data_IF_847974108017
#
_entry.id   IF_847974108017
#
_cell.length_a   1.000
_cell.length_b   1.000
_cell.length_c   1.000
_cell.angle_alpha   90.00
_cell.angle_beta   90.00
_cell.angle_gamma   90.00
#
_symmetry.space_group_name_H-M   'P 1'
#
loop_
_entity.id
_entity.type
_entity.pdbx_description
1 polymer ?
#
# COMPACT_ATOMS: atom_id res chain seq x y z
N UNK A 1 10.94 -55.83 12.80
CA UNK A 1 11.06 -54.73 13.43
C UNK A 1 12.35 -54.23 13.74
N UNK A 2 13.36 -55.29 14.04
CA UNK A 2 14.54 -55.11 13.75
C UNK A 2 16.03 -54.77 13.22
N UNK A 3 15.32 -54.62 11.88
CA UNK A 3 16.46 -54.48 10.64
C UNK A 3 16.21 -53.34 10.12
N UNK A 4 15.20 -52.01 10.64
CA UNK A 4 14.77 -50.83 9.81
C UNK A 4 15.47 -49.73 11.12
N UNK A 5 15.83 -50.25 12.81
CA UNK A 5 16.26 -49.65 13.83
C UNK A 5 17.64 -49.21 13.47
N UNK A 6 18.15 -49.85 13.06
CA UNK A 6 19.84 -50.50 13.21
C UNK A 6 20.57 -49.69 11.80
N UNK A 7 19.78 -49.16 10.59
CA UNK A 7 20.25 -48.37 9.90
C UNK A 7 19.84 -47.21 10.06
N UNK A 8 19.25 -46.71 10.54
CA UNK A 8 18.65 -45.40 10.64
C UNK A 8 19.59 -44.76 11.73
N UNK A 9 19.52 -45.72 13.14
CA UNK A 9 20.64 -45.65 13.76
C UNK A 9 22.52 -44.93 13.42
N UNK A 10 22.72 -46.24 12.74
CA UNK A 10 23.49 -46.11 11.31
C UNK A 10 24.02 -44.87 10.63
N UNK A 11 22.81 -44.23 10.21
CA UNK A 11 22.59 -43.28 8.92
C UNK A 11 23.18 -42.02 10.18
N UNK A 12 22.48 -41.62 11.53
CA UNK A 12 22.19 -40.41 12.54
C UNK A 12 23.55 -40.98 13.00
N UNK A 13 24.20 -41.80 12.97
CA UNK A 13 25.65 -41.64 13.83
C UNK A 13 26.87 -41.05 12.57
N UNK A 14 26.16 -41.87 11.35
CA UNK A 14 27.49 -41.23 10.26
C UNK A 14 27.23 -39.84 10.07
N UNK A 15 26.02 -39.38 10.14
CA UNK A 15 25.73 -37.31 9.98
C UNK A 15 26.50 -37.08 11.09
N UNK A 16 26.14 -37.28 12.12
CA UNK A 16 26.77 -36.69 13.80
C UNK A 16 28.38 -36.68 13.66
N UNK A 17 29.00 -37.51 12.80
CA UNK A 17 30.17 -38.11 12.62
C UNK A 17 30.84 -36.62 11.54
N UNK A 18 30.01 -36.56 10.46
CA UNK A 18 30.16 -35.29 9.33
C UNK A 18 30.11 -34.18 9.94
N UNK A 19 29.07 -33.93 10.94
CA UNK A 19 29.06 -32.70 11.54
C UNK A 19 30.06 -32.16 12.33
N UNK A 20 30.63 -32.96 13.31
CA UNK A 20 31.94 -33.07 14.32
C UNK A 20 33.12 -32.67 13.31
N UNK A 21 32.92 -33.64 12.39
CA UNK A 21 34.23 -33.40 11.38
C UNK A 21 33.97 -31.75 10.72
N UNK A 22 33.25 -31.65 10.40
CA UNK A 22 32.99 -30.27 9.57
C UNK A 22 33.12 -29.01 10.84
N UNK A 23 32.13 -29.32 11.82
CA UNK A 23 32.49 -28.19 12.55
C UNK A 23 34.24 -28.00 13.15
N UNK A 24 35.04 -29.01 13.71
CA UNK A 24 36.41 -28.95 13.64
C UNK A 24 37.05 -28.44 12.30
N UNK A 25 36.98 -28.46 11.34
CA UNK A 25 37.46 -27.39 9.64
C UNK A 25 36.97 -26.68 9.69
N UNK A 26 35.69 -26.00 10.70
CA UNK A 26 35.20 -24.43 10.29
C UNK A 26 36.04 -23.96 11.38
N UNK A 27 36.16 -23.74 12.55
CA UNK A 27 36.88 -23.34 13.39
C UNK A 27 38.40 -23.55 13.16
N UNK A 28 38.94 -23.79 12.14
CA UNK A 28 40.24 -23.54 11.40
C UNK A 28 40.35 -22.71 10.08
N UNK A 29 39.23 -22.23 9.85
CA UNK A 29 39.84 -20.91 8.45
C UNK A 29 39.05 -20.25 8.79
N UNK A 30 39.47 -18.97 9.75
CA UNK A 30 38.49 -17.46 9.75
C UNK A 30 38.96 -16.71 8.83
N UNK A 31 39.06 -17.55 7.21
CA UNK A 31 39.30 -16.54 6.05
C UNK A 31 38.39 -17.20 4.64
N UNK A 32 37.45 -16.27 4.77
CA UNK A 32 36.74 -16.32 3.24
C UNK A 32 35.20 -16.45 3.58
N UNK A 33 34.92 -15.48 3.62
CA UNK A 33 33.00 -14.82 3.85
C UNK A 33 32.25 -14.92 2.88
N UNK A 34 32.83 -15.37 1.04
CA UNK A 34 32.23 -14.80 0.09
C UNK A 34 32.07 -16.30 -0.26
N UNK A 35 31.32 -17.09 -0.92
CA UNK A 35 30.54 -18.33 -1.52
C UNK A 35 29.57 -19.12 -0.90
N UNK A 36 29.10 -18.93 0.26
CA UNK A 36 27.97 -20.16 0.54
C UNK A 36 27.13 -19.84 -0.28
N UNK A 37 26.68 -21.04 -0.87
CA UNK A 37 25.94 -21.28 -1.88
C UNK A 37 24.13 -21.44 -0.96
N UNK A 38 23.12 -20.00 -1.08
CA UNK A 38 21.91 -19.66 -0.67
C UNK A 38 20.96 -21.54 -0.54
N UNK A 39 21.79 -22.08 -1.69
CA UNK A 39 21.03 -23.70 -1.64
C UNK A 39 21.04 -24.43 -0.46
N UNK A 40 22.24 -24.58 -0.34
CA UNK A 40 22.97 -25.57 1.15
C UNK A 40 22.26 -24.57 2.12
N UNK A 41 21.96 -23.42 2.47
CA UNK A 41 22.04 -22.87 3.73
C UNK A 41 20.36 -23.42 3.99
N UNK A 42 19.53 -22.90 3.15
CA UNK A 42 17.88 -23.36 3.15
C UNK A 42 17.84 -24.67 3.07
N UNK A 43 18.71 -26.18 2.60
CA UNK A 43 18.27 -27.21 2.92
C UNK A 43 18.99 -27.66 4.24
N UNK A 44 20.22 -27.31 4.69
CA UNK A 44 20.68 -27.48 6.35
C UNK A 44 19.40 -26.98 7.30
N UNK A 45 19.01 -25.60 6.99
CA UNK A 45 17.68 -24.85 7.90
C UNK A 45 17.00 -25.54 7.90
N UNK A 46 16.13 -26.12 6.38
CA UNK A 46 15.08 -27.05 6.38
C UNK A 46 15.55 -28.71 6.94
N UNK A 47 16.76 -29.18 7.85
CA UNK A 47 16.80 -30.48 7.87
C UNK A 47 17.01 -30.37 9.36
N UNK A 48 17.38 -29.08 9.97
CA UNK A 48 17.25 -29.10 11.27
C UNK A 48 15.89 -28.76 12.27
N UNK A 49 15.41 -27.93 11.78
CA UNK A 49 13.77 -27.83 11.80
C UNK A 49 12.88 -28.98 11.34
N UNK A 50 12.22 -29.78 12.13
CA UNK A 50 11.07 -31.22 11.43
C UNK A 50 10.25 -30.25 10.39
N UNK A 51 10.30 -31.27 9.17
CA UNK A 51 9.25 -30.31 8.04
C UNK A 51 7.94 -30.31 8.59
N UNK A 52 7.20 -29.42 9.10
CA UNK A 52 6.05 -28.48 9.29
C UNK A 52 6.37 -27.83 7.78
N UNK A 53 5.17 -28.21 7.18
CA UNK A 53 4.73 -27.10 6.20
C UNK A 53 4.90 -25.65 6.39
N UNK A 54 6.25 -24.80 5.37
CA UNK A 54 6.97 -23.71 5.51
C UNK A 54 5.57 -23.09 4.89
N UNK A 55 4.81 -22.19 5.71
CA UNK A 55 4.11 -21.20 5.48
C UNK A 55 4.21 -20.34 4.45
N UNK A 56 3.32 -20.56 3.28
CA UNK A 56 3.91 -19.59 2.04
C UNK A 56 4.13 -18.52 2.32
N UNK A 57 3.48 -17.83 3.35
CA UNK A 57 3.20 -16.33 3.77
C UNK A 57 4.62 -15.95 4.14
N UNK A 58 5.73 -17.06 5.18
CA UNK A 58 6.65 -16.71 5.49
C UNK A 58 7.90 -16.64 4.77
N UNK A 59 7.53 -17.92 3.72
CA UNK A 59 8.43 -17.52 2.21
C UNK A 59 8.38 -16.74 1.41
N UNK A 60 7.16 -15.68 1.64
CA UNK A 60 7.26 -15.00 1.16
C UNK A 60 7.65 -13.17 1.44
N UNK A 61 7.61 -13.45 2.50
CA UNK A 61 8.82 -11.99 3.25
C UNK A 61 9.90 -12.48 3.78
N UNK A 62 10.86 -11.68 3.87
CA UNK A 62 11.84 -11.50 4.40
C UNK A 62 12.51 -12.35 6.14
N UNK A 63 13.09 -12.73 6.36
CA UNK A 63 13.54 -13.75 7.71
C UNK A 63 12.93 -12.75 8.82
N UNK A 64 13.83 -11.72 8.28
CA UNK A 64 14.08 -10.20 9.50
C UNK A 64 12.57 -9.71 9.81
N UNK A 65 11.56 -10.14 8.55
CA UNK A 65 10.63 -9.31 8.61
C UNK A 65 9.29 -10.89 9.62
N UNK A 66 9.65 -11.54 10.20
CA UNK A 66 8.53 -12.70 10.65
C UNK A 66 8.36 -12.39 12.05
N UNK A 67 9.04 -11.16 12.73
CA UNK A 67 8.30 -10.94 14.15
C UNK A 67 8.02 -9.37 13.88
N UNK A 68 7.71 -9.02 12.59
CA UNK A 68 6.90 -8.15 12.39
C UNK A 68 5.35 -8.45 11.74
N UNK A 69 5.24 -9.30 11.15
CA UNK A 69 3.81 -9.87 11.19
C UNK A 69 2.70 -10.01 11.74
N UNK A 70 1.74 -9.54 11.22
CA UNK A 70 0.87 -9.56 12.35
C UNK A 70 0.20 -11.02 12.01
N UNK A 71 -0.03 -11.42 12.70
CA UNK A 71 -0.77 -12.79 13.10
C UNK A 71 -2.29 -13.04 14.02
N UNK A 72 -1.99 -12.13 14.97
CA UNK A 72 -3.68 -11.90 15.82
C UNK A 72 -3.66 -10.40 15.33
N UNK A 73 -5.20 -10.15 14.90
CA UNK A 73 -5.49 -8.80 14.60
C UNK A 73 -6.19 -8.66 16.03
N UNK A 74 -6.23 -7.18 16.33
CA UNK A 74 -7.70 -6.73 17.44
C UNK A 74 -8.67 -7.05 16.65
N UNK A 75 -9.66 -6.62 17.99
CA UNK A 75 -10.74 -7.24 17.64
C UNK A 75 -11.55 -5.86 17.52
N UNK A 76 -12.86 -5.84 16.54
CA UNK A 76 -13.60 -4.70 17.30
C UNK A 76 -13.59 -4.08 18.55
N UNK A 77 -13.98 -4.73 19.26
CA UNK A 77 -14.14 -4.19 20.68
C UNK A 77 -12.61 -3.99 21.61
N UNK A 78 -11.97 -4.60 21.11
CA UNK A 78 -10.17 -4.16 21.59
C UNK A 78 -9.66 -2.92 21.08
N UNK A 79 -9.88 -2.75 20.10
CA UNK A 79 -9.68 -1.02 19.59
C UNK A 79 -10.39 -0.04 20.29
N UNK A 80 -11.78 -0.47 20.46
CA UNK A 80 -13.01 0.48 21.33
C UNK A 80 -11.95 0.88 22.51
N UNK A 81 -11.86 -0.33 23.44
CA UNK A 81 -11.20 -0.09 24.88
C UNK A 81 -9.75 0.46 25.03
N UNK A 82 -8.92 0.47 23.63
CA UNK A 82 -7.84 1.01 23.86
C UNK A 82 -7.14 2.25 23.31
N UNK A 83 -8.33 2.85 22.98
CA UNK A 83 -8.66 4.37 22.75
C UNK A 83 -7.27 5.05 22.91
N UNK A 84 -7.21 4.91 24.28
CA UNK A 84 -6.18 5.71 25.50
C UNK A 84 -5.21 5.60 24.84
N UNK A 85 -4.18 5.15 24.10
CA UNK A 85 -2.80 5.72 23.61
C UNK A 85 -2.58 6.16 22.27
N UNK A 86 -3.47 5.74 21.64
CA UNK A 86 -3.79 5.99 19.79
C UNK A 86 -3.43 7.75 19.10
N UNK A 87 -3.26 8.75 19.55
CA UNK A 87 -3.77 9.98 19.39
C UNK A 87 -2.25 10.96 19.14
N UNK A 88 -1.12 10.17 18.31
CA UNK A 88 0.10 10.90 18.04
C UNK A 88 0.06 10.86 16.59
N UNK A 89 -0.71 10.58 15.73
CA UNK A 89 -1.08 11.00 14.48
C UNK A 89 -1.77 12.36 14.19
N UNK A 90 -1.76 13.21 15.46
CA UNK A 90 -2.25 14.56 15.43
C UNK A 90 -1.37 15.63 14.53
N UNK A 91 -0.04 15.39 15.54
CA UNK A 91 1.29 16.39 15.43
C UNK A 91 1.95 15.23 14.03
N UNK A 92 1.52 14.65 13.41
CA UNK A 92 2.22 13.76 12.20
C UNK A 92 2.86 12.53 13.38
N UNK A 93 3.11 11.44 12.58
CA UNK A 93 3.25 10.26 13.66
C UNK A 93 2.43 8.61 13.01
N UNK A 94 1.70 8.26 14.01
CA UNK A 94 1.46 6.78 13.90
C UNK A 94 -0.02 6.70 13.64
N UNK A 95 -0.67 5.43 13.08
CA UNK A 95 -2.06 5.51 13.15
C UNK A 95 -3.09 4.08 13.64
N UNK A 96 -4.07 4.54 14.23
CA UNK A 96 -4.41 3.18 14.98
C UNK A 96 -5.79 3.18 13.79
N UNK A 97 -6.01 1.84 13.28
CA UNK A 97 -7.50 1.57 13.19
C UNK A 97 -8.69 2.43 13.21
N UNK A 98 -8.85 2.29 14.83
CA UNK A 98 -9.58 3.61 15.44
C UNK A 98 -9.60 5.32 15.01
N UNK A 99 -8.29 5.56 15.20
CA UNK A 99 -8.11 6.65 14.61
C UNK A 99 -8.32 6.96 12.90
N UNK A 100 -7.92 6.37 12.23
CA UNK A 100 -8.47 6.35 10.63
C UNK A 100 -10.09 6.08 10.59
N UNK A 101 -10.42 5.14 11.25
CA UNK A 101 -12.29 5.46 10.61
C UNK A 101 -12.93 6.23 11.95
N UNK A 102 -12.30 6.98 12.69
CA UNK A 102 -12.84 8.26 13.27
C UNK A 102 -12.58 9.45 12.46
N UNK A 103 -11.54 9.78 11.76
CA UNK A 103 -11.01 10.54 10.81
C UNK A 103 -11.75 10.53 9.37
N UNK A 104 -11.19 9.30 8.94
CA UNK A 104 -11.62 9.05 7.43
C UNK A 104 -12.41 8.15 7.17
N UNK A 105 -13.61 7.33 7.86
CA UNK A 105 -13.95 6.24 7.65
C UNK A 105 -13.31 5.33 6.83
N UNK A 106 -13.82 4.99 5.62
CA UNK A 106 -13.70 3.44 4.99
C UNK A 106 -12.07 3.93 3.64
N UNK A 107 -12.31 5.07 3.46
CA UNK A 107 -11.45 5.92 2.62
C UNK A 107 -11.09 5.30 1.36
N UNK A 108 -11.90 4.41 0.85
CA UNK A 108 -11.72 3.55 -0.42
C UNK A 108 -11.79 4.06 -1.55
N UNK A 109 -11.03 4.04 -2.71
CA UNK A 109 -11.78 4.58 -3.67
C UNK A 109 -11.69 3.28 -5.05
N UNK A 110 -12.84 2.93 -4.85
CA UNK A 110 -13.67 1.70 -5.87
C UNK A 110 -13.06 1.56 -7.44
N UNK A 111 -12.96 2.55 -7.70
CA UNK A 111 -12.76 2.76 -9.38
C UNK A 111 -11.29 2.84 -9.80
N UNK A 112 -10.27 3.87 -8.54
CA UNK A 112 -9.01 3.34 -8.57
C UNK A 112 -8.15 1.87 -8.39
N UNK A 113 -8.91 1.21 -7.16
CA UNK A 113 -8.75 -0.59 -6.68
C UNK A 113 -8.69 -1.28 -8.24
N UNK A 114 -9.83 -0.94 -8.84
CA UNK A 114 -10.37 -1.51 -9.93
C UNK A 114 -9.27 -1.79 -10.95
N UNK A 115 -9.09 -0.13 -10.96
CA UNK A 115 -8.20 -0.27 -12.38
C UNK A 115 -6.47 -0.67 -11.77
N UNK A 116 -6.00 -0.66 -11.04
CA UNK A 116 -4.93 -1.30 -10.52
C UNK A 116 -5.34 -3.01 -10.86
N UNK A 117 -5.83 -3.51 -10.21
CA UNK A 117 -6.20 -5.20 -9.97
C UNK A 117 -6.43 -5.75 -11.71
N UNK A 118 -7.24 -5.02 -12.67
CA UNK A 118 -7.71 -5.17 -13.59
C UNK A 118 -6.81 -4.76 -15.16
N UNK A 119 -6.16 -3.59 -14.66
CA UNK A 119 -5.35 -2.82 -15.85
C UNK A 119 -4.18 -3.01 -15.33
N UNK A 120 -3.34 -3.10 -14.45
CA UNK A 120 -2.00 -3.25 -14.29
C UNK A 120 -2.04 -4.74 -14.28
N UNK A 121 -2.59 -5.18 -13.07
CA UNK A 121 -2.68 -6.65 -12.36
C UNK A 121 -1.31 -7.41 -12.40
N UNK A 122 -0.97 -7.22 -11.36
CA UNK A 122 -0.08 -6.94 -10.77
C UNK A 122 0.54 -8.61 -9.65
N UNK A 123 1.39 -9.18 -10.07
CA UNK A 123 1.91 -10.40 -8.97
C UNK A 123 1.67 -10.15 -7.80
N UNK A 124 2.73 -8.72 -7.82
CA UNK A 124 2.81 -8.55 -6.39
C UNK A 124 2.92 -7.19 -6.10
N UNK A 125 2.19 -7.34 -5.04
CA UNK A 125 2.07 -5.71 -4.43
C UNK A 125 3.07 -5.66 -2.78
N UNK A 126 3.36 -4.13 -2.77
CA UNK A 126 3.50 -3.86 -1.71
C UNK A 126 3.08 -2.84 -1.64
N UNK A 127 2.13 -2.01 -0.41
CA UNK A 127 1.51 -0.61 -0.16
C UNK A 127 2.15 -0.20 1.27
N UNK A 128 2.77 0.51 1.43
CA UNK A 128 3.50 1.42 2.30
C UNK A 128 2.36 2.32 2.87
N UNK A 129 2.00 2.21 3.80
CA UNK A 129 1.48 3.00 5.09
C UNK A 129 -0.41 3.01 4.12
N UNK A 130 -0.82 2.17 4.63
CA UNK A 130 -2.06 1.35 4.13
C UNK A 130 -3.33 1.54 4.14
N UNK A 131 -2.88 1.89 5.65
CA UNK A 131 -3.65 2.44 6.18
C UNK A 131 -4.89 1.30 6.55
N UNK A 132 -6.40 1.35 7.02
CA UNK A 132 -6.88 0.19 7.10
C UNK A 132 -6.94 -1.35 6.24
N UNK A 133 -5.83 -1.35 5.23
CA UNK A 133 -5.76 -2.42 4.18
C UNK A 133 -6.75 -2.27 2.88
N UNK A 134 -7.59 -1.76 2.83
CA UNK A 134 -9.09 -2.09 2.02
C UNK A 134 -8.57 -2.53 0.34
N UNK A 135 -7.38 -1.57 0.00
CA UNK A 135 -6.64 -1.30 -1.03
C UNK A 135 -6.31 -2.65 -1.50
N UNK A 136 -5.62 -2.92 -0.72
CA UNK A 136 -4.43 -4.34 -0.59
C UNK A 136 -5.27 -5.96 -0.50
N UNK A 137 -6.68 -5.55 0.55
CA UNK A 137 -7.28 -6.62 0.38
C UNK A 137 -8.23 -6.81 -1.15
N UNK A 138 -8.88 -5.57 -1.96
CA UNK A 138 -9.32 -5.92 -3.42
C UNK A 138 -7.98 -6.47 -3.78
N UNK A 139 -6.82 -6.27 -3.72
CA UNK A 139 -5.95 -6.33 -5.14
C UNK A 139 -5.90 -7.84 -5.06
N UNK A 140 -5.61 -8.03 -3.58
CA UNK A 140 -5.30 -9.79 -3.13
C UNK A 140 -6.14 -10.42 -3.62
N UNK A 141 -7.96 -9.88 -3.68
CA UNK A 141 -8.84 -10.80 -4.33
C UNK A 141 -8.88 -10.84 -5.42
N UNK A 142 -8.95 -9.35 -5.91
CA UNK A 142 -9.25 -9.37 -7.48
C UNK A 142 -8.24 -9.01 -8.54
N UNK A 143 -7.15 -9.36 -8.18
CA UNK A 143 -6.11 -9.05 -9.36
C UNK A 143 -6.40 -10.72 -10.27
N UNK A 144 -6.84 -10.46 -11.87
CA UNK A 144 -6.93 -11.90 -12.05
C UNK A 144 -5.71 -12.69 -12.36
N UNK A 145 -5.73 -14.02 -11.87
CA UNK A 145 -4.81 -14.61 -11.90
C UNK A 145 -3.77 -14.57 -10.32
N UNK A 146 -4.52 -13.66 -9.14
CA UNK A 146 -3.78 -13.53 -7.79
C UNK A 146 -3.03 -12.69 -7.49
N UNK A 147 -2.86 -12.04 -6.42
CA UNK A 147 -1.48 -11.07 -6.62
C UNK A 147 -1.31 -11.36 -4.76
N UNK A 148 -0.14 -11.52 -4.53
CA UNK A 148 0.46 -11.58 -3.28
C UNK A 148 0.70 -10.20 -2.82
N UNK A 149 0.16 -10.01 -1.86
CA UNK A 149 0.10 -8.35 -0.93
C UNK A 149 0.46 -8.34 0.01
N UNK A 150 1.43 -7.10 0.25
CA UNK A 150 2.58 -6.87 1.64
C UNK A 150 2.03 -5.69 2.17
N UNK A 151 1.14 -5.18 3.18
CA UNK A 151 0.46 -3.74 3.52
C UNK A 151 1.48 -3.71 5.17
N UNK A 152 2.14 -2.57 4.82
CA UNK A 152 3.08 -1.84 5.92
C UNK A 152 2.45 -0.88 6.55
N UNK A 153 1.69 -0.57 7.64
CA UNK A 153 1.24 0.61 8.53
C UNK A 153 1.98 -0.32 10.68
N UNK A 154 2.39 1.31 11.38
CA UNK A 154 2.89 1.19 12.21
C UNK A 154 1.89 0.15 12.96
N UNK A 155 0.73 -0.17 12.85
CA UNK A 155 -0.09 -0.67 14.60
C UNK A 155 -0.65 -1.70 13.53
N UNK A 156 -1.06 -3.15 14.18
CA UNK A 156 -2.13 -3.81 13.60
C UNK A 156 -3.42 -3.66 13.26
N UNK A 157 -3.80 -3.98 12.57
CA UNK A 157 -5.08 -2.84 11.72
C UNK A 157 -6.12 -4.34 11.88
N UNK A 158 -8.00 -4.25 11.07
CA UNK A 158 -8.65 -4.69 11.37
C UNK A 158 -8.64 -5.95 10.99
N UNK A 159 -9.02 -7.70 11.84
CA UNK A 159 -8.66 -9.05 11.55
C UNK A 159 -9.58 -9.04 10.71
N UNK A 160 -11.13 -8.04 10.13
CA UNK A 160 -11.90 -8.41 9.13
C UNK A 160 -11.12 -8.57 7.42
N UNK A 161 -9.96 -7.23 7.60
CA UNK A 161 -9.10 -6.81 6.04
C UNK A 161 -8.28 -8.08 6.49
N UNK A 162 -7.69 -8.49 7.42
CA UNK A 162 -5.93 -9.18 7.27
C UNK A 162 -6.31 -10.44 8.20
N UNK A 163 -7.30 -11.17 8.34
CA UNK A 163 -7.78 -12.45 8.81
C UNK A 163 -8.29 -12.94 10.03
N UNK A 164 -9.12 -11.99 11.21
CA UNK A 164 -9.66 -12.49 11.83
C UNK A 164 -10.30 -13.38 12.32
N UNK A 165 -10.98 -14.11 13.26
CA UNK A 165 -11.56 -15.16 13.77
C UNK A 165 -12.76 -15.53 12.82
N UNK A 166 -12.77 -16.82 12.40
CA UNK A 166 -14.28 -16.70 11.79
C UNK A 166 -13.92 -16.49 9.92
N UNK A 167 -12.86 -16.09 9.21
CA UNK A 167 -12.17 -16.19 8.46
C UNK A 167 -11.82 -16.83 7.44
N UNK A 168 -12.86 -17.30 6.45
CA UNK A 168 -11.56 -19.10 5.65
C UNK A 168 -10.88 -18.02 4.82
N UNK A 169 -10.53 -16.71 3.97
CA UNK A 169 -9.44 -16.65 3.00
C UNK A 169 -8.36 -16.63 3.68
N UNK A 170 -6.92 -17.28 3.02
CA UNK A 170 -5.71 -17.06 3.27
C UNK A 170 -4.89 -16.58 2.78
N UNK A 171 -3.24 -16.02 2.91
CA UNK A 171 -2.85 -15.42 1.69
C UNK A 171 -2.66 -16.65 0.56
N UNK A 172 -2.27 -15.97 -0.37
CA UNK A 172 -2.61 -14.73 -1.41
C UNK A 172 -4.09 -14.47 -1.50
N UNK A 173 -4.89 -14.79 -1.42
CA UNK A 173 -6.09 -14.13 -1.51
C UNK A 173 -6.58 -13.23 0.02
N UNK A 174 -5.56 -13.12 0.43
CA UNK A 174 -5.91 -11.99 1.36
C UNK A 174 -4.01 -11.42 1.77
N UNK A 175 -3.87 -9.86 2.06
CA UNK A 175 -3.06 -9.29 2.12
C UNK A 175 -1.73 -9.84 3.89
N UNK A 176 -0.71 -9.57 3.71
CA UNK A 176 0.00 -9.68 5.25
C UNK A 176 0.08 -8.39 5.30
N UNK A 177 -0.19 -8.37 6.58
CA UNK A 177 0.60 -7.28 7.64
C UNK A 177 1.63 -7.29 8.20
N UNK A 178 2.43 -5.97 8.06
CA UNK A 178 3.61 -6.07 8.75
C UNK A 178 3.58 -4.63 9.79
N UNK A 179 2.99 -5.05 10.82
CA UNK A 179 3.15 -3.40 11.88
C UNK A 179 4.81 -3.40 12.27
N UNK A 180 4.97 -2.39 11.82
CA UNK A 180 6.11 -1.85 12.01
C UNK A 180 6.14 -0.56 11.86
N UNK A 181 6.94 0.93 12.55
CA UNK A 181 7.42 2.29 12.02
C UNK A 181 8.86 1.94 10.94
N UNK A 182 8.93 1.83 9.97
CA UNK A 182 9.76 1.52 9.12
C UNK A 182 11.03 2.17 9.38
N UNK A 183 10.92 3.49 9.62
CA UNK A 183 12.57 4.31 9.62
C UNK A 183 12.72 4.21 11.56
N UNK A 184 12.00 3.43 12.18
CA UNK A 184 12.25 2.83 13.56
C UNK A 184 13.83 2.10 13.49
N UNK A 185 14.27 2.29 14.90
CA UNK A 185 15.27 1.72 14.89
C UNK A 185 15.16 -0.06 15.21
N UNK A 186 13.77 0.13 15.97
CA UNK A 186 13.33 -1.78 16.19
C UNK A 186 12.80 -2.45 15.26
N UNK A 187 12.58 -1.61 13.74
CA UNK A 187 12.44 -2.45 12.72
C UNK A 187 13.35 -2.11 11.74
N UNK A 188 14.85 -2.04 11.25
CA UNK A 188 15.58 -1.98 11.09
C UNK A 188 15.93 -2.86 10.16
N UNK A 189 16.27 -3.84 10.56
CA UNK A 189 16.67 -5.39 10.18
C UNK A 189 15.60 -5.31 9.28
N UNK A 190 14.03 -5.62 9.42
CA UNK A 190 12.72 -6.11 8.56
C UNK A 190 13.00 -4.99 7.24
N UNK A 191 12.73 -3.62 7.78
CA UNK A 191 12.65 -2.63 6.68
C UNK A 191 13.51 -2.50 5.77
N UNK A 192 15.20 -2.63 6.39
CA UNK A 192 16.32 -3.21 5.29
C UNK A 192 16.34 -4.22 4.53
N UNK A 193 15.65 -4.95 4.65
CA UNK A 193 15.35 -6.12 4.09
C UNK A 193 14.58 -6.20 3.31
N UNK A 194 13.38 -6.25 3.77
CA UNK A 194 11.77 -5.27 3.12
C UNK A 194 12.47 -4.67 1.45
N UNK A 195 12.87 -3.38 1.58
CA UNK A 195 13.57 -2.78 0.65
C UNK A 195 14.98 -2.77 -0.02
N UNK A 196 15.32 -4.12 0.60
CA UNK A 196 17.01 -4.42 -0.25
C UNK A 196 16.43 -4.29 -2.05
N UNK A 197 17.55 -4.49 -2.57
CA UNK A 197 17.71 -4.47 -3.93
C UNK A 197 17.60 -5.72 -5.00
N UNK A 198 17.75 -6.89 -3.94
CA UNK A 198 16.72 -8.07 -4.10
C UNK A 198 15.70 -8.65 -4.03
N UNK A 199 14.94 -7.40 -3.43
CA UNK A 199 13.32 -8.05 -3.48
C UNK A 199 12.81 -6.45 -3.99
N UNK A 200 11.21 -6.90 -4.67
CA UNK A 200 10.59 -6.89 -5.17
C UNK A 200 9.78 -6.84 -5.52
N UNK A 201 8.72 -6.05 -5.90
CA UNK A 201 7.17 -6.00 -5.90
C UNK A 201 6.70 -5.67 -7.40
N UNK A 202 5.69 -5.72 -7.91
CA UNK A 202 5.22 -5.69 -9.58
C UNK A 202 4.69 -4.12 -9.34
N UNK A 203 4.03 -4.21 -8.34
CA UNK A 203 3.28 -2.71 -7.69
C UNK A 203 3.52 -2.37 -6.35
N UNK A 204 4.53 -1.28 -6.49
CA UNK A 204 4.79 -0.51 -5.17
C UNK A 204 3.42 0.80 -4.82
N UNK A 205 2.88 0.73 -3.54
CA UNK A 205 1.94 1.73 -3.72
C UNK A 205 2.46 2.25 -2.12
N UNK A 206 2.38 4.52 -2.11
CA UNK A 206 2.25 5.18 -1.22
C UNK A 206 1.60 6.43 -1.31
N UNK A 207 0.31 6.05 -0.58
CA UNK A 207 -0.68 6.97 -0.96
C UNK A 207 -0.79 8.05 0.31
N UNK A 208 -1.09 9.32 0.34
CA UNK A 208 -1.13 9.93 1.60
C UNK A 208 -0.43 9.64 2.53
N UNK A 209 1.10 9.37 2.45
CA UNK A 209 1.86 8.73 3.13
C UNK A 209 3.25 9.76 3.80
N UNK A 210 3.70 9.95 2.63
CA UNK A 210 5.07 11.00 2.63
C UNK A 210 4.67 12.11 3.34
N UNK A 211 3.65 13.39 3.62
CA UNK A 211 3.31 14.30 4.57
C UNK A 211 3.37 13.80 6.02
N UNK A 212 3.41 12.74 6.26
CA UNK A 212 2.90 12.06 7.65
C UNK A 212 4.65 11.51 7.97
N UNK A 213 5.61 11.20 6.95
CA UNK A 213 6.72 11.27 7.17
C UNK A 213 7.75 12.33 7.36
N UNK A 214 8.47 12.56 8.63
CA UNK A 214 9.74 13.50 8.78
C UNK A 214 10.46 13.62 7.60
N UNK A 215 10.87 14.69 7.60
CA UNK A 215 11.50 15.10 6.39
C UNK A 215 12.65 14.76 6.18
N UNK A 216 13.39 14.44 7.49
CA UNK A 216 15.03 14.20 7.22
C UNK A 216 15.15 12.43 6.45
N UNK A 217 13.89 11.66 6.46
CA UNK A 217 14.11 10.24 6.14
C UNK A 217 12.97 10.20 4.45
N UNK A 218 12.53 12.04 3.95
CA UNK A 218 12.27 11.35 2.47
C UNK A 218 12.81 10.92 1.23
N UNK A 219 14.36 11.37 1.71
CA UNK A 219 15.31 10.93 0.59
C UNK A 219 15.45 9.54 0.50
N UNK A 220 15.38 8.93 1.80
CA UNK A 220 15.45 7.64 2.37
C UNK A 220 14.09 6.76 2.19
N UNK A 221 12.75 7.53 2.22
CA UNK A 221 11.29 6.65 1.82
C UNK A 221 11.69 6.53 0.40
N UNK A 222 12.20 7.76 -0.46
CA UNK A 222 12.14 7.88 -2.25
C UNK A 222 12.58 6.63 -2.59
N UNK A 223 13.93 6.49 -1.87
CA UNK A 223 15.04 5.29 -2.42
C UNK A 223 14.29 4.05 -2.32
N UNK A 224 14.07 3.82 -0.46
CA UNK A 224 13.33 2.84 -0.64
C UNK A 224 11.89 1.83 -1.49
N UNK A 225 11.11 2.73 -1.95
CA UNK A 225 9.84 2.52 -2.91
C UNK A 225 10.47 2.51 -4.04
N UNK A 226 11.43 3.22 -4.69
CA UNK A 226 12.03 3.14 -5.93
C UNK A 226 12.50 1.94 -6.21
N UNK A 227 13.34 1.43 -5.13
CA UNK A 227 14.38 -0.55 -5.06
C UNK A 227 13.16 -1.18 -4.62
N UNK A 228 12.06 -1.23 -4.27
CA UNK A 228 10.78 -2.24 -4.27
C UNK A 228 10.57 -2.63 -5.32
N UNK A 229 10.60 -1.01 -6.34
CA UNK A 229 9.29 -1.33 -7.58
C UNK A 229 10.17 -2.09 -8.75
N UNK A 230 9.48 -3.28 -9.57
CA UNK A 230 10.26 -4.10 -10.17
C UNK A 230 8.89 -3.83 -11.80
N UNK A 231 8.04 -3.26 -11.94
CA UNK A 231 7.36 -3.13 -12.81
C UNK A 231 6.93 -1.45 -12.74
N UNK A 232 5.46 -0.97 -11.61
CA UNK A 232 4.91 0.15 -11.43
C UNK A 232 5.52 0.28 -10.36
N UNK A 233 5.29 2.00 -10.04
CA UNK A 233 4.97 2.47 -8.17
C UNK A 233 3.98 3.55 -8.69
N UNK A 234 3.50 3.27 -7.84
CA UNK A 234 1.85 4.35 -7.77
C UNK A 234 1.97 5.14 -6.65
N UNK A 235 2.47 6.69 -6.83
CA UNK A 235 2.51 6.94 -5.44
C UNK A 235 1.60 8.75 -5.58
N UNK A 236 0.88 8.84 -4.24
CA UNK A 236 0.35 10.26 -3.96
C UNK A 236 0.50 10.60 -2.42
N UNK A 237 1.24 12.02 -2.43
CA UNK A 237 0.93 12.84 -1.04
C UNK A 237 0.83 13.80 -1.35
N UNK A 238 0.50 14.20 -0.02
CA UNK A 238 -0.32 15.73 0.38
C UNK A 238 0.82 17.04 -0.69
N UNK A 239 -0.06 17.76 -1.69
CA UNK A 239 0.66 18.77 -2.01
C UNK A 239 0.85 20.32 -0.93
N UNK A 240 2.01 21.07 -1.16
CA UNK A 240 1.90 22.62 -0.44
C UNK A 240 0.86 22.70 0.11
N UNK A 241 0.27 22.95 1.52
CA UNK A 241 -0.91 23.87 1.84
C UNK A 241 -2.34 23.24 1.21
N UNK A 242 -2.12 21.36 0.99
CA UNK A 242 -3.42 21.27 1.31
C UNK A 242 -3.47 20.49 3.11
N UNK A 243 -4.35 20.89 3.67
CA UNK A 243 -5.14 20.62 4.69
C UNK A 243 -5.34 19.19 5.00
N UNK A 244 -4.90 18.51 5.92
CA UNK A 244 -5.36 17.44 6.55
C UNK A 244 -4.49 17.01 8.15
N UNK A 245 -5.04 15.72 8.70
CA UNK A 245 -4.95 15.59 10.14
C UNK A 245 -3.11 15.48 9.50
N UNK A 246 -2.49 15.44 10.86
CA UNK A 246 -1.24 14.85 11.00
C UNK A 246 0.17 15.22 9.83
N UNK A 247 -0.54 15.99 8.55
CA UNK A 247 0.60 16.54 7.81
C UNK A 247 1.81 17.81 8.50
N UNK A 248 2.81 17.18 8.02
CA UNK A 248 3.89 18.06 8.20
C UNK A 248 4.57 19.00 6.82
N UNK A 249 4.53 20.32 7.32
CA UNK A 249 4.50 20.84 5.92
C UNK A 249 5.62 20.84 5.20
N UNK A 250 7.03 20.59 5.94
CA UNK A 250 7.89 20.69 5.22
C UNK A 250 8.19 19.30 4.73
N UNK A 251 7.59 18.54 4.40
CA UNK A 251 7.47 17.12 4.02
C UNK A 251 6.40 16.61 2.44
N UNK A 252 5.59 18.74 2.41
CA UNK A 252 4.88 18.20 1.78
C UNK A 252 5.26 19.06 0.04
N UNK A 253 5.61 18.24 -0.75
CA UNK A 253 6.05 18.51 -2.36
C UNK A 253 5.43 18.57 -3.15
N UNK A 254 5.55 19.60 -4.16
CA UNK A 254 4.99 19.30 -5.37
C UNK A 254 5.24 18.24 -6.49
N UNK A 255 4.04 18.33 -7.20
CA UNK A 255 4.36 17.04 -8.12
C UNK A 255 5.32 16.83 -8.98
N UNK A 256 6.19 18.28 -9.46
CA UNK A 256 7.39 18.13 -10.48
C UNK A 256 8.04 17.54 -9.53
N UNK A 257 8.14 17.79 -8.37
CA UNK A 257 9.87 18.04 -7.22
C UNK A 257 9.84 16.40 -6.98
N UNK A 258 8.43 15.91 -6.48
CA UNK A 258 8.10 14.17 -6.55
C UNK A 258 8.83 13.53 -8.10
N UNK A 259 8.62 14.04 -9.39
CA UNK A 259 8.98 13.38 -10.09
C UNK A 259 10.06 13.72 -10.60
N UNK A 260 10.79 14.57 -10.46
CA UNK A 260 12.25 14.77 -10.24
C UNK A 260 13.10 14.35 -9.58
N UNK A 261 13.14 13.76 -7.98
CA UNK A 261 13.37 13.22 -7.33
C UNK A 261 13.24 11.65 -7.42
N UNK A 262 11.81 11.01 -7.80
CA UNK A 262 11.63 9.25 -8.22
C UNK A 262 12.81 9.01 -9.46
N UNK A 263 12.77 10.00 -10.23
CA UNK A 263 13.52 9.77 -11.78
C UNK A 263 14.89 10.03 -11.36
N UNK A 264 15.39 10.54 -10.75
CA UNK A 264 16.97 10.80 -10.32
C UNK A 264 17.57 9.92 -9.31
N UNK A 265 17.17 8.90 -8.94
CA UNK A 265 17.46 7.91 -7.80
C UNK A 265 17.76 5.94 -8.44
N UNK A 266 18.88 6.02 -8.15
CA UNK A 266 19.22 4.35 -8.82
C UNK A 266 18.80 3.55 -7.75
N UNK A 267 17.40 2.01 -8.72
CA UNK A 267 17.30 1.35 -8.23
C UNK A 267 18.40 0.06 -7.48
N UNK A 268 19.80 -0.05 -7.64
CA UNK A 268 20.26 -0.59 -7.14
C UNK A 268 20.05 -1.57 -8.50
N UNK A 269 21.43 -2.89 -7.91
CA UNK A 269 21.59 -3.93 -8.65
C UNK A 269 21.54 -3.91 -10.28
N UNK A 270 21.75 -2.57 -10.98
CA UNK A 270 22.01 -2.56 -12.52
C UNK A 270 20.20 -2.52 -12.94
N UNK A 271 19.36 -2.25 -12.02
CA UNK A 271 17.81 -2.15 -12.42
C UNK A 271 17.50 -0.72 -12.88
N UNK A 272 18.59 0.26 -12.93
CA UNK A 272 18.64 1.25 -13.66
C UNK A 272 17.38 2.39 -12.62
N UNK A 273 17.09 3.53 -13.70
CA UNK A 273 16.00 4.73 -12.93
C UNK A 273 14.48 4.27 -12.91
N UNK A 274 13.72 4.82 -12.66
CA UNK A 274 12.21 5.10 -12.69
C UNK A 274 11.78 5.97 -13.62
N UNK A 275 10.84 5.43 -14.73
CA UNK A 275 10.57 6.72 -15.45
C UNK A 275 9.05 7.13 -15.54
N UNK A 276 9.03 8.73 -15.64
CA UNK A 276 7.28 8.86 -15.59
C UNK A 276 6.52 8.19 -16.10
N UNK A 277 5.28 7.84 -15.85
CA UNK A 277 4.28 7.40 -17.10
C UNK A 277 2.90 8.77 -17.03
N UNK A 278 3.16 9.40 -18.41
CA UNK A 278 1.81 10.33 -17.39
C UNK A 278 0.53 10.16 -18.07
N UNK A 279 0.83 9.13 -19.13
CA UNK A 279 -0.88 8.47 -19.27
C UNK A 279 -1.50 8.14 -18.50
N UNK A 280 -0.62 7.17 -17.94
CA UNK A 280 -0.90 6.15 -16.89
C UNK A 280 -1.28 6.85 -15.82
N UNK A 281 -0.57 7.85 -15.43
CA UNK A 281 -0.78 9.25 -14.41
C UNK A 281 -1.70 9.41 -14.46
N UNK A 282 -2.38 10.21 -15.63
CA UNK A 282 -3.90 10.61 -16.06
C UNK A 282 -4.21 9.60 -15.88
N UNK A 283 -4.54 8.53 -16.12
CA UNK A 283 -5.66 7.47 -16.38
C UNK A 283 -5.65 7.29 -14.58
N UNK A 284 -5.26 6.98 -13.77
CA UNK A 284 -5.05 6.60 -12.44
C UNK A 284 -5.96 7.84 -11.69
N UNK A 285 -5.62 9.22 -12.13
CA UNK A 285 -5.94 10.19 -11.37
C UNK A 285 -7.68 10.53 -12.17
N UNK A 286 -7.58 9.96 -13.07
CA UNK A 286 -9.11 10.10 -13.59
C UNK A 286 -10.12 8.51 -13.11
N UNK A 287 -9.67 8.07 -12.42
CA UNK A 287 -10.04 6.62 -11.70
C UNK A 287 -10.51 6.84 -10.39
N UNK A 288 -9.62 8.12 -9.68
CA UNK A 288 -10.18 8.24 -8.41
C UNK A 288 -11.52 9.14 -8.11
N UNK A 289 -11.76 9.44 -9.72
CA UNK A 289 -13.39 10.11 -9.82
C UNK A 289 -13.56 11.45 -9.15
N UNK A 290 -14.12 12.14 -9.07
CA UNK A 290 -14.43 13.43 -9.14
C UNK A 290 -15.38 13.64 -7.78
N UNK A 291 -15.23 12.61 -6.62
CA UNK A 291 -15.85 12.72 -5.39
C UNK A 291 -14.77 11.96 -4.20
N UNK A 292 -14.63 10.37 -4.68
CA UNK A 292 -14.40 9.29 -3.72
C UNK A 292 -12.84 9.72 -2.92
N UNK A 293 -11.85 10.63 -3.71
CA UNK A 293 -10.60 10.68 -3.23
C UNK A 293 -10.12 11.89 -4.10
N UNK A 294 -10.75 12.17 -4.74
CA UNK A 294 -10.16 13.79 -5.85
C UNK A 294 -9.47 14.70 -5.23
N UNK A 295 -10.13 15.16 -3.76
CA UNK A 295 -9.05 15.90 -3.20
C UNK A 295 -7.37 15.50 -3.03
N UNK A 296 -7.22 14.25 -2.48
CA UNK A 296 -5.86 13.98 -2.22
C UNK A 296 -5.57 13.63 -3.58
N UNK A 297 -6.02 12.62 -4.28
CA UNK A 297 -5.21 12.07 -6.03
C UNK A 297 -5.41 12.84 -6.66
N UNK A 298 -6.46 14.00 -6.99
CA UNK A 298 -6.48 14.80 -8.15
C UNK A 298 -5.16 15.74 -8.84
N UNK A 299 -4.33 15.79 -8.18
CA UNK A 299 -3.38 17.07 -8.34
C UNK A 299 -1.94 16.26 -8.19
N UNK A 300 -1.84 15.39 -7.23
CA UNK A 300 -0.19 14.89 -6.83
C UNK A 300 -0.05 13.42 -7.02
N UNK A 301 -0.99 12.69 -7.53
CA UNK A 301 -0.57 11.25 -8.16
C UNK A 301 0.00 11.15 -9.10
N UNK A 302 1.00 10.11 -8.85
CA UNK A 302 2.06 10.21 -9.92
C UNK A 302 2.42 8.07 -10.28
N UNK A 303 2.05 8.11 -11.12
CA UNK A 303 2.44 6.67 -12.00
C UNK A 303 4.11 6.78 -12.58
N UNK A 304 4.84 5.58 -12.18
CA UNK A 304 5.90 5.05 -12.25
C UNK A 304 6.26 3.89 -13.37
N UNK A 305 7.37 3.67 -13.99
CA UNK A 305 7.63 2.79 -14.48
C UNK A 305 9.32 2.29 -14.61
N UNK A 306 9.12 1.31 -14.50
CA UNK A 306 10.78 0.21 -14.43
C UNK A 306 11.15 0.46 -15.93
N UNK A 307 12.46 0.39 -16.02
CA UNK A 307 13.18 0.44 -17.42
C UNK A 307 12.29 -1.23 -18.29
N UNK A 308 11.33 -1.03 -19.57
CA UNK A 308 11.25 -1.17 -20.12
C UNK A 308 9.43 -1.29 -19.86
N UNK A 309 8.87 -0.51 -19.05
CA UNK A 309 7.66 -0.71 -18.91
C UNK A 309 6.86 0.52 -19.64
N UNK A 310 5.85 0.49 -20.56
CA UNK A 310 5.30 0.74 -21.62
C UNK A 310 4.50 2.11 -21.08
N UNK A 311 4.26 3.62 -21.20
CA UNK A 311 2.96 3.94 -20.60
C UNK A 311 2.00 3.73 -21.68
N UNK A 312 0.90 3.17 -20.75
CA UNK A 312 -0.46 2.59 -21.50
C UNK A 312 -1.84 3.03 -20.66
N UNK A 313 -2.31 3.68 -21.68
CA UNK A 313 -3.51 4.30 -21.24
C UNK A 313 -4.62 3.19 -21.22
N UNK A 314 -5.12 2.33 -20.34
CA UNK A 314 -6.13 1.93 -19.83
C UNK A 314 -7.29 2.33 -19.31
N UNK A 315 -8.15 3.68 -20.11
CA UNK A 315 -9.32 3.81 -19.45
C UNK A 315 -10.00 2.84 -20.46
N UNK A 316 -11.20 2.04 -19.45
CA UNK A 316 -12.42 1.66 -19.94
C UNK A 316 -13.09 2.86 -21.21
N UNK A 317 -13.99 2.33 -22.28
CA UNK A 317 -14.09 3.25 -22.73
C UNK A 317 -15.52 4.08 -21.91
N UNK A 318 -16.02 3.24 -21.32
CA UNK A 318 -17.49 3.74 -19.98
C UNK A 318 -16.67 4.47 -19.04
N UNK A 319 -15.99 4.87 -18.25
CA UNK A 319 -15.17 5.62 -17.98
C UNK A 319 -14.84 6.94 -18.42
N UNK A 320 -14.22 6.86 -19.76
CA UNK A 320 -14.21 7.95 -20.98
C UNK A 320 -15.55 8.63 -20.93
N UNK A 321 -16.43 7.92 -21.47
CA UNK A 321 -17.99 8.85 -21.98
C UNK A 321 -18.18 9.18 -20.41
N UNK A 322 -18.04 8.46 -18.96
CA UNK A 322 -19.23 9.31 -17.89
C UNK A 322 -18.11 9.65 -17.26
N UNK A 323 -16.78 10.51 -17.13
CA UNK A 323 -15.49 11.37 -16.63
C UNK A 323 -15.41 12.11 -17.95
N UNK A 324 -15.48 12.45 -19.04
CA UNK A 324 -15.30 12.62 -20.19
C UNK A 324 -16.00 13.38 -21.54
N UNK A 325 -17.38 13.48 -21.38
CA UNK A 325 -18.06 14.53 -21.79
C UNK A 325 -17.40 15.58 -21.88
N UNK A 326 -16.84 16.26 -22.52
CA UNK A 326 -15.78 17.47 -22.59
C UNK A 326 -16.64 18.45 -22.61
N UNK A 327 -16.43 19.38 -21.99
CA UNK A 327 -16.23 20.97 -22.04
C UNK A 327 -14.80 20.64 -23.14
N UNK A 328 -14.90 21.86 -24.51
CA UNK A 328 -14.12 21.35 -25.79
C UNK A 328 -13.03 22.09 -25.18
N UNK A 329 -11.58 20.83 -24.66
CA UNK A 329 -10.81 21.65 -24.66
C UNK A 329 -10.04 21.49 -26.22
N UNK A 330 -10.70 21.81 -26.95
CA UNK A 330 -10.78 22.05 -28.40
C UNK A 330 -10.24 23.45 -28.61
N UNK A 331 -9.35 23.61 -29.30
CA UNK A 331 -8.85 25.23 -30.08
C UNK A 331 -9.28 26.10 -29.68
N UNK A 332 -10.77 26.74 -29.33
CA UNK A 332 -11.31 27.98 -29.41
C UNK A 332 -11.08 28.59 -27.87
N UNK A 333 -10.93 27.98 -26.92
CA UNK A 333 -10.38 29.11 -25.45
C UNK A 333 -8.69 28.81 -25.64
N UNK A 334 -8.06 28.32 -25.74
CA UNK A 334 -6.50 27.98 -25.58
C UNK A 334 -5.69 28.76 -27.15
N UNK A 335 -5.89 28.72 -28.22
CA UNK A 335 -5.30 28.88 -28.97
C UNK A 335 -3.91 27.93 -29.61
N UNK A 336 -3.54 28.00 -30.53
CA UNK A 336 -2.45 26.53 -31.09
C UNK A 336 -0.58 26.74 -30.49
N UNK A 337 -1.42 26.69 -29.43
CA UNK A 337 0.09 26.21 -28.42
C UNK A 337 -0.02 24.92 -28.09
N UNK A 338 0.94 23.75 -28.14
CA UNK A 338 1.18 22.94 -27.67
C UNK A 338 1.48 22.60 -26.71
N UNK A 339 1.51 23.92 -25.32
CA UNK A 339 2.27 23.37 -24.65
C UNK A 339 1.52 23.60 -22.61
N UNK A 340 0.29 23.55 -23.06
CA UNK A 340 -0.91 24.05 -22.09
C UNK A 340 -0.82 22.46 -21.02
N UNK A 341 0.07 21.46 -20.53
CA UNK A 341 0.21 20.39 -20.16
C UNK A 341 -0.41 20.67 -18.47
N UNK A 342 -1.04 20.16 -18.12
CA UNK A 342 -1.57 19.96 -17.24
C UNK A 342 -2.66 21.16 -16.69
N UNK A 343 -4.05 20.53 -16.29
CA UNK A 343 -4.84 21.52 -15.21
C UNK A 343 -4.11 22.08 -14.12
N UNK A 344 -4.14 23.44 -14.06
CA UNK A 344 -3.49 24.38 -12.99
C UNK A 344 -4.33 24.58 -11.45
N UNK A 345 -4.04 25.21 -10.90
CA UNK A 345 -5.09 25.25 -9.64
C UNK A 345 -6.29 26.67 -9.52
N UNK A 346 -5.44 27.35 -11.10
CA UNK A 346 -6.56 27.94 -11.50
C UNK A 346 -7.99 27.19 -12.04
N UNK A 347 -8.10 26.27 -12.43
CA UNK A 347 -8.81 25.79 -13.35
C UNK A 347 -9.29 24.65 -12.63
N UNK A 348 -9.13 24.52 -11.15
CA UNK A 348 -9.49 23.70 -9.87
C UNK A 348 -11.46 24.21 -9.93
N UNK A 349 -11.92 25.26 -9.27
CA UNK A 349 -12.77 25.90 -9.11
C UNK A 349 -14.07 26.05 -10.41
N UNK A 350 -13.39 26.22 -11.60
CA UNK A 350 -14.41 26.27 -12.75
C UNK A 350 -14.80 24.78 -12.80
N UNK A 351 -13.82 23.88 -13.00
CA UNK A 351 -14.01 21.87 -12.96
C UNK A 351 -14.80 21.22 -12.14
N UNK A 352 -14.54 22.17 -10.80
CA UNK A 352 -15.81 22.37 -9.09
C UNK A 352 -17.17 22.37 -9.72
N UNK A 353 -17.57 23.09 -10.53
CA UNK A 353 -18.88 24.06 -10.79
C UNK A 353 -18.97 23.41 -12.03
N UNK A 354 -19.17 23.13 -13.20
CA UNK A 354 -19.00 22.58 -14.47
C UNK A 354 -19.21 21.19 -15.17
N UNK A 355 -20.24 20.57 -13.71
CA UNK A 355 -20.43 18.94 -13.90
C UNK A 355 -21.43 18.73 -14.84
N UNK A 356 -21.82 18.26 -15.98
CA UNK A 356 -22.79 17.52 -16.56
C UNK A 356 -22.59 16.16 -16.16
N UNK A 357 -23.92 15.39 -16.01
CA UNK A 357 -24.02 13.81 -15.68
C UNK A 357 -23.52 13.08 -16.75
N UNK A 358 -23.73 11.38 -16.21
CA UNK A 358 -22.83 10.50 -17.01
C UNK A 358 -23.78 10.80 -18.19
N UNK A 359 -23.59 11.09 -19.61
CA UNK A 359 -24.73 10.34 -20.83
C UNK A 359 -25.35 9.17 -20.82
N UNK A 360 -24.68 7.93 -20.45
CA UNK A 360 -25.43 6.63 -19.90
C UNK A 360 -26.28 6.52 -18.99
N UNK A 361 -25.92 7.50 -18.00
CA UNK A 361 -27.26 7.19 -16.83
C UNK A 361 -28.29 8.06 -17.18
N UNK A 362 -28.55 9.22 -17.51
CA UNK A 362 -28.79 10.47 -17.86
C UNK A 362 -30.12 10.17 -18.74
N UNK A 363 -30.74 8.56 -18.60
CA UNK A 363 -31.93 8.34 -19.46
C UNK A 363 -33.17 8.72 -18.64
N UNK A 364 -32.93 8.95 -17.26
CA UNK A 364 -33.74 9.39 -16.55
C UNK A 364 -33.66 11.14 -15.88
N UNK A 365 -33.56 12.18 -16.40
CA UNK A 365 -33.78 13.06 -16.01
C UNK A 365 -33.46 13.43 -14.76
N UNK A 366 -32.45 13.09 -14.33
CA UNK A 366 -31.76 13.22 -12.43
C UNK A 366 -30.95 14.22 -12.22
N UNK A 367 -31.56 15.15 -11.99
CA UNK A 367 -30.40 16.62 -10.90
C UNK A 367 -29.19 16.16 -10.42
N UNK A 368 -28.40 17.20 -10.79
CA UNK A 368 -27.31 16.76 -10.22
C UNK A 368 -26.95 16.86 -8.63
N UNK A 369 -27.78 16.77 -7.52
CA UNK A 369 -27.80 16.52 -6.28
C UNK A 369 -28.27 15.24 -6.04
N UNK A 370 -29.04 14.68 -6.73
CA UNK A 370 -29.83 13.38 -6.46
C UNK A 370 -28.48 12.16 -7.19
N UNK A 371 -27.98 13.13 -8.35
CA UNK A 371 -26.99 12.15 -9.01
C UNK A 371 -25.27 11.91 -8.08
N UNK A 372 -25.41 13.48 -7.12
CA UNK A 372 -23.98 12.94 -6.42
C UNK A 372 -24.27 12.08 -5.12
N UNK A 373 -25.53 11.80 -4.65
CA UNK A 373 -26.11 11.24 -3.50
C UNK A 373 -26.61 9.81 -4.17
N UNK A 374 -27.06 10.00 -5.04
CA UNK A 374 -26.62 8.16 -5.63
C UNK A 374 -25.79 7.68 -6.21
N UNK A 375 -25.00 8.29 -6.40
CA UNK A 375 -23.48 7.72 -6.66
C UNK A 375 -22.64 7.40 -5.52
N UNK A 376 -22.40 8.50 -4.50
CA UNK A 376 -21.98 8.31 -3.41
C UNK A 376 -23.06 7.03 -2.54
N UNK A 377 -23.95 6.93 -2.39
CA UNK A 377 -24.50 5.63 -1.65
C UNK A 377 -24.26 4.06 -3.11
N UNK A 378 -24.20 4.62 -4.12
CA UNK A 378 -23.51 3.72 -4.72
C UNK A 378 -21.88 3.30 -4.41
N UNK A 379 -20.70 3.87 -4.78
CA UNK A 379 -19.70 3.52 -4.17
C UNK A 379 -19.86 3.37 -2.18
N UNK A 380 -20.36 4.18 -1.70
CA UNK A 380 -20.28 3.53 -0.56
C UNK A 380 -21.06 1.70 -0.10
N UNK A 381 -22.24 1.48 -0.89
CA UNK A 381 -22.56 0.33 -1.37
C UNK A 381 -21.66 -0.76 -2.02
N UNK A 382 -20.61 -0.47 -2.28
CA UNK A 382 -19.26 -1.27 -2.88
C UNK A 382 -18.71 -1.52 -2.04
N UNK A 383 -18.42 -0.68 -0.94
CA UNK A 383 -17.45 -0.95 0.03
C UNK A 383 -18.33 -2.01 1.13
N UNK A 384 -19.78 -1.30 1.17
CA UNK A 384 -20.35 -2.18 2.00
C UNK A 384 -20.58 -3.84 1.93
N UNK A 385 -20.72 -3.82 0.49
CA UNK A 385 -20.74 -5.34 -0.06
C UNK A 385 -19.13 -5.85 0.08
N UNK A 386 -18.50 -5.05 0.17
CA UNK A 386 -16.73 -5.83 0.67
C UNK A 386 -16.69 -6.06 1.63
N UNK A 387 -17.02 -5.89 2.56
CA UNK A 387 -16.50 -5.13 3.75
C UNK A 387 -17.51 -4.93 5.14
N UNK A 388 -18.57 -5.60 5.10
CA UNK A 388 -19.80 -5.36 5.90
C UNK A 388 -19.53 -5.05 7.53
N UNK A 389 -18.83 -5.93 7.80
CA UNK A 389 -18.66 -5.56 9.61
C UNK A 389 -17.85 -4.07 9.48
N UNK A 390 -17.01 -3.63 8.49
CA UNK A 390 -15.82 -2.49 8.70
C UNK A 390 -17.06 -1.62 8.70
N UNK A 391 -17.58 -1.62 7.51
CA UNK A 391 -19.21 -0.65 7.43
C UNK A 391 -19.76 -0.42 8.71
N UNK A 392 -20.32 -1.18 9.14
CA UNK A 392 -21.19 -1.45 10.51
C UNK A 392 -20.48 -0.61 11.37
N UNK A 393 -18.81 -0.83 11.94
CA UNK A 393 -17.99 -0.47 12.54
C UNK A 393 -17.89 0.98 12.38
N UNK A 394 -17.81 1.74 11.29
CA UNK A 394 -17.31 2.86 10.55
C UNK A 394 -18.67 3.59 11.04
N UNK A 395 -20.11 2.80 10.53
CA UNK A 395 -21.49 4.04 10.96
C UNK A 395 -21.77 4.35 12.50
N UNK A 396 -21.65 2.82 13.40
CA UNK A 396 -21.55 2.90 14.73
C UNK A 396 -20.90 3.83 15.69
N UNK A 397 -19.31 4.21 14.99
CA UNK A 397 -17.88 5.39 15.50
C UNK A 397 -18.61 6.62 14.84
N UNK A 398 -18.91 6.49 13.89
CA UNK A 398 -19.52 8.15 13.09
C UNK A 398 -20.99 8.56 13.66
N UNK A 399 -21.72 8.04 14.34
CA UNK A 399 -23.14 7.67 15.05
C UNK A 399 -22.93 8.30 16.74
N UNK A 400 -21.79 7.97 17.08
CA UNK A 400 -21.15 7.93 18.04
C UNK A 400 -21.51 6.79 19.10
N UNK A 401 -22.01 5.94 18.80
CA UNK A 401 -23.16 4.60 19.30
C UNK A 401 -21.52 4.33 20.08
N UNK A 402 -20.18 4.02 19.20
CA UNK A 402 -18.93 3.35 19.79
C UNK A 402 -18.58 5.02 19.84
N UNK A 403 -16.92 4.89 20.67
CA UNK A 403 -16.51 6.19 20.50
C UNK A 403 -14.94 5.49 21.06
N UNK A 404 -13.96 5.89 19.60
CA UNK A 404 -12.72 6.00 19.95
C UNK A 404 -12.49 6.78 20.76
N UNK A 405 -12.32 6.88 22.00
CA UNK A 405 -11.23 7.71 22.84
C UNK A 405 -10.37 8.34 22.40
N UNK A 406 -10.05 9.21 21.58
CA UNK A 406 -8.78 10.04 21.05
C UNK A 406 -9.07 10.89 22.23
N UNK A 407 -7.63 10.76 23.17
CA UNK A 407 -7.24 11.86 23.45
C UNK A 407 -6.65 12.99 22.83
N UNK A 408 -7.93 14.11 22.47
CA UNK A 408 -7.22 15.01 21.75
C UNK A 408 -6.22 15.92 22.96
N UNK A 409 -5.35 16.03 23.14
CA UNK A 409 -4.36 16.66 24.02
C UNK A 409 -4.59 18.10 23.18
N UNK A 410 -5.65 18.80 23.91
CA UNK A 410 -6.37 20.25 23.83
C UNK A 410 -4.53 21.16 24.18
N UNK A 411 -4.09 21.04 22.74
CA UNK A 411 -3.01 22.59 23.41
C UNK A 411 -3.87 23.98 23.77
N UNK A 412 -3.52 24.19 24.93
CA UNK A 412 -4.35 25.00 25.45
C UNK A 412 -3.77 26.38 24.77
N UNK A 413 -4.99 26.55 24.01
CA UNK A 413 -5.63 28.12 24.03
C UNK A 413 -5.06 28.82 24.94
N UNK A 414 -4.69 29.58 25.71
CA UNK A 414 -4.08 30.43 26.69
C UNK A 414 -3.06 31.42 26.34
N UNK A 415 -3.78 32.31 25.54
CA UNK A 415 -2.39 33.89 25.74
C UNK A 415 -2.16 34.29 24.46
#
# INVERSE_FOLDING_TARGET
>A
MNSFLTKSVAIAMLLSAVVVLFSSSWLATQEKKDSFPKQIYKSVVSLERNVETVDEADDFLPVECHEKRVREFPTLTSLLEKGKDSSMGNEGGEWSACTHISIYGMNFAAFFARHLAYGLKPKSVLEFGCGLGTTSDFLARFVPGGSKVVCVEPEPMLGEVFGGEGTSRSFPSRPLQLSMLSFAPDAKDCSDALFHEDMGFELVLSLEVAEHVPPEFTDELIQRLARATTKYLVFAAARPGQGGTGHIDESMHTRDWWIEKFTSVDRGNGRGKLHLLPQLSRGIRMMTGFTDRAYDFGTNLIAFGAEGVDDILEVPQIAHDCFFNPWPVGKEVYGDKEDRKYATEHDLPEFLENKRPCPAWNKEGVDADSYRMKRSLWVEGQAQALWPELDLLIRRVKSGELKCEVERTTSNESN
#
